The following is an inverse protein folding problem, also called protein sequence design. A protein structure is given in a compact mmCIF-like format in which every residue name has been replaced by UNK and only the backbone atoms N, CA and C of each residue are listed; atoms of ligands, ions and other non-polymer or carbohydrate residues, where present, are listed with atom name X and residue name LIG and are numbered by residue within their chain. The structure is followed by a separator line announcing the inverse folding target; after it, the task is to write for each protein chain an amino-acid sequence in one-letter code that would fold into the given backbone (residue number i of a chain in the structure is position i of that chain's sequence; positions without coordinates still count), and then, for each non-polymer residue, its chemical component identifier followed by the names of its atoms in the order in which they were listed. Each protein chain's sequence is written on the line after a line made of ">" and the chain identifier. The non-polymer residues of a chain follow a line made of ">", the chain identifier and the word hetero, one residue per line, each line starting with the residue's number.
data_IF_427156897366
#
_entry.id   IF_427156897366
#
_cell.length_a   1.000
_cell.length_b   1.000
_cell.length_c   1.000
_cell.angle_alpha   90.00
_cell.angle_beta   90.00
_cell.angle_gamma   90.00
#
_symmetry.space_group_name_H-M   'P 1'
#
loop_
_entity.id
_entity.type
_entity.pdbx_description
1 polymer ?
#
# COMPACT_ATOMS: atom_id res chain seq x y z
N UNK A 1 46.98 -2.67 2.89
CA UNK A 1 46.61 -1.78 2.63
C UNK A 1 46.52 -0.87 4.23
N UNK A 2 46.81 0.66 3.47
CA UNK A 2 47.46 1.35 4.84
C UNK A 2 45.72 1.68 5.58
N UNK A 3 45.73 1.23 7.20
CA UNK A 3 44.84 1.50 7.83
C UNK A 3 43.33 2.58 7.40
N UNK A 4 44.48 3.66 6.97
CA UNK A 4 43.51 4.66 6.93
C UNK A 4 42.87 5.05 5.34
N UNK A 5 43.05 3.87 4.67
CA UNK A 5 42.90 3.90 3.54
C UNK A 5 41.28 2.70 3.25
N UNK A 6 41.50 2.20 4.60
CA UNK A 6 40.03 0.95 4.77
C UNK A 6 39.04 2.00 5.38
N UNK A 7 39.29 3.12 6.19
CA UNK A 7 38.50 4.06 7.00
C UNK A 7 37.86 4.61 5.99
N UNK A 8 38.16 5.34 5.21
CA UNK A 8 37.79 6.08 3.68
C UNK A 8 36.71 5.59 3.30
N UNK A 9 36.94 3.90 2.90
CA UNK A 9 35.81 3.20 1.77
C UNK A 9 34.64 3.01 2.64
N UNK A 10 34.94 2.66 4.33
CA UNK A 10 33.86 2.27 5.32
C UNK A 10 32.92 3.71 5.30
N UNK A 11 34.04 4.56 6.16
CA UNK A 11 33.11 5.50 6.11
C UNK A 11 32.13 6.61 5.05
N UNK A 12 33.12 6.38 3.33
CA UNK A 12 32.25 6.62 2.38
C UNK A 12 30.90 5.91 2.26
N UNK A 13 30.95 5.08 2.17
CA UNK A 13 29.24 3.84 1.93
C UNK A 13 28.41 3.94 2.74
N UNK A 14 28.51 5.05 3.80
CA UNK A 14 26.94 5.07 4.83
C UNK A 14 26.64 6.36 4.67
N UNK A 15 27.35 7.31 3.93
CA UNK A 15 27.15 8.66 3.75
C UNK A 15 25.62 9.04 2.96
N UNK A 16 25.78 8.07 1.31
CA UNK A 16 24.51 8.00 0.40
C UNK A 16 23.57 7.04 0.77
N UNK A 17 23.88 6.61 1.64
CA UNK A 17 22.24 5.44 2.18
C UNK A 17 21.24 6.11 3.15
N UNK A 18 21.45 7.40 3.62
CA UNK A 18 20.83 7.99 4.58
C UNK A 18 19.93 8.90 4.25
N UNK A 19 19.89 9.17 2.40
CA UNK A 19 19.51 10.63 1.93
C UNK A 19 18.09 10.05 1.18
N UNK A 20 18.04 8.80 1.31
CA UNK A 20 16.69 8.23 0.21
C UNK A 20 15.51 7.80 0.98
N UNK A 21 15.49 8.08 2.35
CA UNK A 21 14.01 8.03 2.44
C UNK A 21 12.86 9.02 2.65
N UNK A 22 12.76 9.69 1.76
CA UNK A 22 11.46 10.30 1.18
C UNK A 22 10.30 9.22 1.61
N UNK A 23 9.97 9.05 2.64
CA UNK A 23 8.62 8.79 3.16
C UNK A 23 7.62 8.70 2.14
N UNK A 24 6.83 8.41 1.18
CA UNK A 24 5.58 8.23 0.82
C UNK A 24 4.77 8.19 2.00
N UNK A 25 4.01 8.69 2.71
CA UNK A 25 2.80 9.17 3.13
C UNK A 25 1.78 8.62 2.85
N UNK A 26 1.28 7.77 2.14
CA UNK A 26 -0.05 7.77 2.04
C UNK A 26 -0.61 8.22 3.02
N UNK A 27 -1.93 9.22 2.78
CA UNK A 27 -2.24 10.10 3.62
C UNK A 27 -3.82 9.41 4.05
N UNK A 28 -4.02 9.20 5.27
CA UNK A 28 -4.78 8.41 5.25
C UNK A 28 -5.91 9.88 5.16
N UNK A 29 -7.59 9.30 4.94
CA UNK A 29 -8.53 10.41 5.31
C UNK A 29 -8.46 10.83 6.18
N UNK A 30 -8.89 12.03 6.72
CA UNK A 30 -8.95 12.48 8.18
C UNK A 30 -10.37 12.35 8.50
N UNK A 31 -10.65 11.84 9.92
CA UNK A 31 -11.91 11.49 10.22
C UNK A 31 -13.35 12.84 10.17
N UNK A 32 -12.55 13.76 9.43
CA UNK A 32 -13.51 15.26 9.20
C UNK A 32 -13.96 14.41 7.61
N UNK A 33 -13.46 14.00 6.66
CA UNK A 33 -13.71 13.32 5.69
C UNK A 33 -14.37 12.41 5.27
N UNK A 34 -14.04 11.30 6.26
CA UNK A 34 -14.91 9.90 6.28
C UNK A 34 -16.33 10.78 6.76
N UNK A 35 -16.88 11.21 7.57
CA UNK A 35 -17.67 11.89 8.08
C UNK A 35 -18.55 12.81 6.91
N UNK A 36 -18.14 13.49 6.26
CA UNK A 36 -18.72 14.03 5.19
C UNK A 36 -18.77 12.88 3.84
N UNK A 37 -18.38 12.02 3.71
CA UNK A 37 -18.50 10.78 3.12
C UNK A 37 -19.81 10.06 3.36
N UNK A 38 -20.00 9.68 4.80
CA UNK A 38 -20.82 9.22 4.97
C UNK A 38 -22.12 10.16 4.99
N UNK A 39 -22.27 11.92 5.16
CA UNK A 39 -23.14 11.96 4.58
C UNK A 39 -23.43 12.49 3.10
N UNK A 40 -22.53 12.49 2.33
CA UNK A 40 -22.89 12.49 0.93
C UNK A 40 -23.17 11.00 0.81
N UNK A 41 -22.96 9.70 1.16
CA UNK A 41 -23.49 8.67 0.91
C UNK A 41 -24.96 8.77 1.34
N UNK A 42 -25.05 9.20 2.46
CA UNK A 42 -26.56 9.04 3.18
C UNK A 42 -27.54 9.94 1.73
N UNK A 43 -27.01 10.87 1.50
CA UNK A 43 -28.11 11.89 0.43
C UNK A 43 -28.21 11.19 -1.38
N UNK A 44 -26.72 10.28 -1.05
CA UNK A 44 -26.61 9.28 -2.78
C UNK A 44 -27.42 8.24 -2.80
N UNK A 45 -27.60 7.52 -2.09
CA UNK A 45 -27.63 6.25 -1.53
C UNK A 45 -28.99 6.03 -1.13
N UNK A 46 -29.51 7.02 -0.30
CA UNK A 46 -31.17 7.18 0.17
C UNK A 46 -32.49 8.72 -0.04
N UNK A 47 -31.60 9.47 0.33
CA UNK A 47 -32.60 10.59 -0.02
C UNK A 47 -32.63 10.99 -1.56
N UNK A 48 -31.96 10.60 -2.21
CA UNK A 48 -31.76 11.55 -3.70
C UNK A 48 -31.64 10.26 -4.78
N UNK A 49 -32.06 8.42 -4.07
CA UNK A 49 -31.28 7.41 -5.07
C UNK A 49 -32.82 7.33 -6.03
N UNK A 50 -34.24 7.74 -5.69
CA UNK A 50 -34.79 7.29 -6.76
C UNK A 50 -34.97 8.78 -7.97
N UNK A 51 -34.35 9.80 -7.89
CA UNK A 51 -34.74 11.21 -8.62
C UNK A 51 -32.97 10.74 -9.85
N UNK A 52 -31.88 10.11 -9.06
CA UNK A 52 -31.01 9.67 -10.00
C UNK A 52 -31.08 9.03 -10.75
N UNK A 53 -31.85 8.22 -10.81
CA UNK A 53 -32.53 6.45 -11.30
C UNK A 53 -33.38 7.26 -12.34
N UNK A 54 -34.30 8.43 -12.02
CA UNK A 54 -35.01 8.49 -13.06
C UNK A 54 -34.18 9.51 -14.11
N UNK A 55 -33.28 9.85 -13.84
CA UNK A 55 -32.12 10.55 -14.41
C UNK A 55 -31.57 9.88 -15.25
N UNK A 56 -31.49 8.95 -14.87
CA UNK A 56 -30.48 7.75 -15.90
C UNK A 56 -29.07 7.73 -15.01
N UNK A 57 -28.90 8.49 -13.95
CA UNK A 57 -27.39 8.65 -13.28
C UNK A 57 -27.24 7.73 -12.45
N UNK A 58 -26.27 6.60 -12.71
CA UNK A 58 -25.75 5.66 -11.80
C UNK A 58 -24.85 5.86 -10.64
N UNK A 59 -24.95 5.91 -9.67
CA UNK A 59 -23.43 6.29 -8.82
C UNK A 59 -22.65 5.14 -8.18
N UNK A 60 -21.41 4.86 -8.80
CA UNK A 60 -20.70 3.31 -8.87
C UNK A 60 -19.88 3.56 -7.54
N UNK A 61 -19.34 4.43 -6.83
CA UNK A 61 -18.57 4.92 -5.66
C UNK A 61 -18.59 6.62 -5.47
N UNK A 62 -18.27 6.01 -3.81
CA UNK A 62 -17.88 7.68 -3.10
C UNK A 62 -16.40 7.08 -2.40
N UNK A 63 -15.56 8.28 -2.53
CA UNK A 63 -14.61 7.94 -1.68
C UNK A 63 -14.52 9.15 -1.19
N UNK A 64 -13.51 9.62 0.04
CA UNK A 64 -13.06 10.60 0.58
C UNK A 64 -11.53 10.86 -0.03
N UNK A 65 -11.30 11.99 -0.67
CA UNK A 65 -10.07 12.68 -1.04
C UNK A 65 -9.58 13.78 0.19
N UNK A 66 -8.58 14.47 -0.35
CA UNK A 66 -7.63 15.58 1.02
C UNK A 66 -8.88 16.21 1.48
N UNK A 67 -9.45 16.79 0.70
CA UNK A 67 -10.80 17.95 0.41
C UNK A 67 -11.60 17.88 -0.09
N UNK A 68 -11.68 16.56 -0.45
CA UNK A 68 -13.08 17.22 -1.47
C UNK A 68 -13.78 15.35 -1.49
N UNK A 69 -14.96 14.93 -1.78
CA UNK A 69 -15.82 13.55 -2.18
C UNK A 69 -15.33 12.98 -3.35
N UNK A 70 -14.88 11.93 -3.87
CA UNK A 70 -14.99 11.95 -4.66
C UNK A 70 -16.01 10.83 -5.17
N UNK A 71 -17.05 11.40 -6.43
CA UNK A 71 -18.24 10.43 -6.89
C UNK A 71 -17.79 9.85 -8.47
N UNK A 72 -18.02 8.04 -8.45
CA UNK A 72 -17.88 7.89 -9.25
C UNK A 72 -18.98 7.50 -10.22
N UNK A 73 -19.18 8.11 -11.54
CA UNK A 73 -20.42 7.93 -12.33
C UNK A 73 -20.94 7.33 -13.48
N UNK A 74 -22.03 6.75 -14.16
CA UNK A 74 -22.13 6.56 -14.98
C UNK A 74 -23.46 6.76 -15.28
N UNK A 75 -23.89 7.57 -16.66
CA UNK A 75 -23.06 8.06 -17.84
C UNK A 75 -22.17 9.03 -17.20
N UNK A 76 -20.72 9.08 -17.60
CA UNK A 76 -19.71 10.26 -17.46
C UNK A 76 -19.60 10.98 -18.06
N UNK A 77 -20.94 12.29 -18.30
CA UNK A 77 -21.26 13.75 -18.93
C UNK A 77 -21.63 14.59 -18.07
N UNK A 78 -21.12 15.91 -19.16
CA UNK A 78 -21.49 17.23 -18.72
C UNK A 78 -22.72 17.81 -18.05
N UNK A 79 -24.11 16.65 -18.09
CA UNK A 79 -25.17 17.11 -17.98
C UNK A 79 -25.26 16.05 -16.72
N UNK A 80 -24.50 14.89 -16.04
CA UNK A 80 -24.54 14.27 -14.71
C UNK A 80 -23.70 14.88 -13.66
N UNK A 81 -22.61 15.62 -13.93
CA UNK A 81 -21.28 16.31 -13.99
C UNK A 81 -21.86 17.65 -13.41
N UNK A 82 -22.43 18.55 -14.66
CA UNK A 82 -23.52 19.80 -13.29
C UNK A 82 -24.08 19.76 -12.23
N UNK A 83 -25.24 18.60 -12.61
CA UNK A 83 -26.27 18.53 -11.83
C UNK A 83 -25.59 17.96 -10.21
N UNK A 84 -24.49 17.08 -9.95
CA UNK A 84 -23.77 16.71 -8.81
C UNK A 84 -22.98 17.78 -8.45
N UNK A 85 -22.74 18.79 -8.99
CA UNK A 85 -21.86 20.16 -8.80
C UNK A 85 -22.83 21.12 -8.06
N UNK A 86 -23.50 21.32 -8.71
CA UNK A 86 -24.30 21.92 -8.24
C UNK A 86 -25.34 21.46 -7.49
N UNK A 87 -25.84 20.40 -6.66
CA UNK A 87 -26.09 19.83 -5.54
C UNK A 87 -25.31 19.73 -4.59
N UNK A 88 -24.04 19.19 -4.53
CA UNK A 88 -23.26 19.57 -3.77
C UNK A 88 -21.97 20.67 -3.51
N UNK A 89 -21.85 21.45 -4.73
CA UNK A 89 -21.34 22.50 -4.52
C UNK A 89 -19.58 21.96 -5.27
N UNK A 90 -19.28 22.84 -5.56
CA UNK A 90 -18.04 22.66 -6.61
C UNK A 90 -16.90 22.14 -5.76
N UNK A 91 -16.71 23.15 -4.47
CA UNK A 91 -15.78 22.76 -3.16
C UNK A 91 -15.64 21.78 -2.57
N UNK A 92 -16.88 20.77 -2.64
CA UNK A 92 -17.22 19.62 -1.90
C UNK A 92 -17.09 18.43 -2.56
N UNK A 93 -17.22 17.95 -3.76
CA UNK A 93 -17.33 17.09 -4.96
C UNK A 93 -16.61 16.87 -5.80
N UNK A 94 -16.05 16.21 -6.14
CA UNK A 94 -15.21 15.60 -7.37
C UNK A 94 -15.71 14.58 -7.81
N UNK A 95 -16.31 14.81 -9.60
CA UNK A 95 -16.94 13.71 -10.26
C UNK A 95 -16.15 13.15 -10.98
N UNK A 96 -16.10 11.81 -11.06
CA UNK A 96 -15.06 11.18 -12.11
C UNK A 96 -16.08 10.13 -12.76
N UNK A 97 -15.41 9.44 -13.46
CA UNK A 97 -16.01 7.95 -14.41
C UNK A 97 -15.78 6.95 -13.64
N UNK A 98 -16.97 6.37 -13.25
CA UNK A 98 -17.36 5.28 -12.65
C UNK A 98 -16.97 4.15 -13.12
N UNK A 99 -16.42 4.14 -14.26
CA UNK A 99 -15.97 3.05 -15.76
C UNK A 99 -15.12 2.73 -14.71
N UNK A 100 -13.89 3.24 -14.38
CA UNK A 100 -12.78 3.63 -14.67
C UNK A 100 -12.47 3.05 -12.70
N UNK A 101 -12.91 1.61 -13.12
CA UNK A 101 -12.52 0.89 -11.30
C UNK A 101 -11.30 1.45 -10.60
N UNK A 102 -11.67 2.14 -9.26
CA UNK A 102 -10.63 2.56 -8.01
C UNK A 102 -9.68 1.49 -7.75
N UNK A 103 -8.65 1.74 -8.90
CA UNK A 103 -7.17 0.50 -7.86
C UNK A 103 -6.98 1.70 -6.99
N UNK A 104 -7.32 0.45 -6.11
CA UNK A 104 -7.00 0.70 -4.59
C UNK A 104 -5.09 0.33 -4.82
N UNK A 105 -4.52 1.74 -4.89
CA UNK A 105 -2.63 1.24 -4.80
C UNK A 105 -2.78 1.10 -3.25
N UNK A 106 -2.80 -0.42 -3.00
CA UNK A 106 -2.16 -1.32 -2.35
C UNK A 106 -0.69 -0.89 -2.12
N UNK A 107 -0.24 -0.05 -1.67
CA UNK A 107 1.68 -0.30 -1.54
C UNK A 107 1.84 -1.73 -0.50
N UNK A 108 1.50 -2.82 -1.49
CA UNK A 108 2.29 -4.16 -1.31
C UNK A 108 2.73 -4.75 -2.53
N UNK A 109 4.43 -4.60 -2.36
CA UNK A 109 5.47 -4.90 -2.66
C UNK A 109 5.11 -6.29 -3.13
N UNK A 110 3.95 -7.12 -3.76
CA UNK A 110 3.84 -8.25 -4.69
C UNK A 110 2.82 -8.53 -4.99
N UNK A 111 2.97 -7.50 -6.59
CA UNK A 111 2.13 -8.20 -7.69
C UNK A 111 2.87 -9.60 -8.28
N UNK A 112 1.99 -10.46 -8.91
CA UNK A 112 2.12 -11.13 -9.89
C UNK A 112 2.12 -12.45 -8.43
N UNK A 113 0.77 -13.78 -9.00
CA UNK A 113 -0.19 -13.98 -10.49
C UNK A 113 -1.55 -14.56 -9.89
N UNK A 114 -2.87 -14.15 -10.66
CA UNK A 114 -3.36 -14.76 -11.51
C UNK A 114 -3.23 -16.17 -11.41
N UNK A 115 -5.14 -16.30 -11.62
CA UNK A 115 -6.01 -17.83 -11.96
C UNK A 115 -6.58 -18.86 -10.70
N UNK A 116 -7.10 -19.16 -10.32
CA UNK A 116 -7.98 -19.68 -10.13
C UNK A 116 -7.73 -21.13 -10.37
N UNK A 117 -7.19 -22.33 -9.36
CA UNK A 117 -7.34 -23.73 -9.44
C UNK A 117 -6.93 -23.96 -8.22
N UNK A 118 -7.83 -24.32 -7.71
CA UNK A 118 -7.45 -25.77 -6.27
C UNK A 118 -7.13 -27.09 -7.01
N UNK A 119 -5.83 -27.38 -6.61
CA UNK A 119 -5.86 -28.16 -5.48
C UNK A 119 -4.30 -28.01 -4.79
N UNK A 120 -4.91 -28.22 -3.23
CA UNK A 120 -3.82 -29.30 -2.71
C UNK A 120 -2.20 -29.13 -2.62
N UNK A 121 -1.77 -28.16 -1.96
CA UNK A 121 -0.14 -28.65 -1.40
C UNK A 121 0.54 -28.08 -0.61
N UNK A 122 0.66 -28.46 0.42
CA UNK A 122 1.57 -28.53 2.03
C UNK A 122 2.50 -27.72 1.75
N UNK A 123 2.72 -26.96 1.62
CA UNK A 123 4.39 -25.80 1.27
C UNK A 123 3.95 -25.14 2.87
N UNK A 124 4.97 -25.66 3.69
CA UNK A 124 5.40 -25.04 5.16
C UNK A 124 6.34 -24.57 5.12
N UNK A 125 5.84 -23.38 5.38
CA UNK A 125 7.30 -21.93 5.70
C UNK A 125 7.90 -21.92 6.64
N UNK A 126 8.00 -23.12 7.52
CA UNK A 126 9.33 -23.66 8.60
C UNK A 126 10.14 -24.01 8.14
N UNK A 127 10.04 -24.47 7.13
CA UNK A 127 11.80 -24.88 6.55
C UNK A 127 12.99 -24.01 6.51
N UNK A 128 12.72 -23.12 5.94
CA UNK A 128 13.64 -21.99 5.82
C UNK A 128 14.51 -21.54 7.13
N UNK A 129 13.81 -21.61 8.07
CA UNK A 129 14.06 -20.81 9.30
C UNK A 129 15.00 -22.40 9.93
N UNK A 130 14.56 -22.88 10.10
CA UNK A 130 15.50 -24.48 10.25
C UNK A 130 16.71 -24.50 9.77
N UNK A 131 16.49 -24.84 8.71
CA UNK A 131 17.76 -24.62 7.79
C UNK A 131 18.70 -23.48 7.91
N UNK A 132 18.26 -22.25 8.54
CA UNK A 132 18.89 -21.56 8.68
C UNK A 132 19.78 -21.60 10.19
N UNK A 133 18.74 -22.17 11.08
CA UNK A 133 19.17 -22.62 12.42
C UNK A 133 20.42 -23.75 12.50
N UNK A 134 20.36 -24.65 11.78
CA UNK A 134 21.23 -25.55 11.15
C UNK A 134 22.79 -25.35 10.89
N UNK A 135 22.82 -24.36 9.54
CA UNK A 135 23.80 -23.56 9.33
C UNK A 135 24.31 -23.31 10.51
N UNK A 136 23.84 -22.17 12.09
CA UNK A 136 24.62 -21.36 12.18
C UNK A 136 25.17 -22.17 13.56
N UNK A 137 24.48 -23.54 13.86
CA UNK A 137 25.03 -24.45 14.61
C UNK A 137 26.69 -25.16 14.30
N UNK A 138 25.94 -25.54 13.03
CA UNK A 138 27.56 -26.01 12.52
C UNK A 138 28.68 -25.29 12.06
N UNK A 139 28.45 -23.55 11.99
CA UNK A 139 29.66 -22.88 11.59
C UNK A 139 30.20 -22.57 13.51
N UNK A 140 29.18 -22.45 13.96
CA UNK A 140 29.92 -22.29 15.72
C UNK A 140 30.31 -23.24 16.17
N UNK A 141 30.03 -24.43 16.05
CA UNK A 141 30.87 -25.69 16.27
C UNK A 141 32.08 -25.93 16.21
N UNK A 142 32.55 -25.63 14.62
CA UNK A 142 33.57 -25.37 14.17
C UNK A 142 34.78 -24.31 14.50
N UNK A 143 34.02 -23.28 14.64
CA UNK A 143 34.82 -21.99 15.28
C UNK A 143 35.26 -22.63 16.64
N UNK A 144 34.44 -22.97 17.77
CA UNK A 144 34.74 -22.91 19.54
C UNK A 144 35.96 -24.54 18.89
N UNK A 145 35.96 -25.72 18.10
CA UNK A 145 36.69 -26.72 18.00
C UNK A 145 38.41 -25.97 17.55
N UNK A 146 38.61 -25.19 16.62
CA UNK A 146 39.42 -24.08 16.27
C UNK A 146 40.00 -23.34 17.30
N UNK A 147 39.01 -22.91 18.16
CA UNK A 147 39.38 -22.09 19.13
C UNK A 147 40.10 -22.87 20.30
N UNK A 148 39.81 -23.67 20.84
CA UNK A 148 40.17 -24.91 21.75
C UNK A 148 41.33 -25.51 21.77
N UNK A 149 41.31 -25.76 20.00
CA UNK A 149 42.91 -26.43 19.55
C UNK A 149 43.87 -25.50 19.99
N UNK A 150 43.81 -24.02 19.43
CA UNK A 150 44.48 -23.18 19.30
C UNK A 150 44.99 -23.24 21.03
N UNK A 151 44.02 -22.97 21.36
CA UNK A 151 44.59 -22.64 23.31
C UNK A 151 45.32 -23.45 23.81
N UNK A 152 44.94 -25.23 23.32
CA UNK A 152 45.96 -26.27 23.53
C UNK A 152 47.52 -26.73 23.07
N UNK A 153 47.76 -25.46 22.71
CA UNK A 153 49.33 -25.44 22.30
C UNK A 153 50.04 -24.13 22.08
N UNK A 154 49.47 -23.36 23.25
CA UNK A 154 50.40 -22.34 23.88
C UNK A 154 50.69 -22.79 25.36
#
# INVERSE_FOLDING_TARGET
>A
MKLKMLMAIILGLCVPFMTTLATSAASEPTAAMLEKQKEVDKIIFEDKKEELAEKGITVTHTAPLENTIEIGVQPYNEVTIHYLIEFFGEKNVTVVDGGQQAVIMTANSNELLRDGEAPEESGSVLKPIYILAAIIVLCGGIITKMIRKKLRKS
#
